data_IF_223227034028
#
_entry.id   IF_223227034028
#
_cell.length_a   1.000
_cell.length_b   1.000
_cell.length_c   1.000
_cell.angle_alpha   90.00
_cell.angle_beta   90.00
_cell.angle_gamma   90.00
#
_symmetry.space_group_name_H-M   'P 1'
#
loop_
_entity.id
_entity.type
_entity.pdbx_description
1 polymer ?
#
# COMPACT_ATOMS: atom_id res chain seq x y z
N UNK A 1 -5.73 1.69 -18.73
CA UNK A 1 -4.56 1.24 -18.49
C UNK A 1 -4.41 0.77 -17.13
N UNK A 2 -3.71 -0.04 -17.15
CA UNK A 2 -3.18 -0.82 -16.25
C UNK A 2 -3.26 -0.88 -14.40
N UNK A 3 -3.55 0.17 -14.38
CA UNK A 3 -3.67 0.74 -12.99
C UNK A 3 -5.45 1.03 -12.94
N UNK A 4 -6.60 1.03 -14.00
CA UNK A 4 -7.56 1.38 -13.76
C UNK A 4 -8.10 0.67 -12.71
N UNK A 5 -9.29 1.19 -11.74
CA UNK A 5 -10.14 0.14 -10.42
C UNK A 5 -8.95 0.09 -9.35
N UNK A 6 -7.65 0.47 -9.29
CA UNK A 6 -6.78 -0.16 -8.05
C UNK A 6 -7.20 1.72 -7.54
N UNK A 7 -7.21 1.57 -5.45
CA UNK A 7 -7.68 2.74 -5.03
C UNK A 7 -5.94 3.18 -4.29
N UNK A 8 -5.12 1.90 -4.19
CA UNK A 8 -4.07 1.45 -3.76
C UNK A 8 -3.29 0.45 -4.12
N UNK A 9 -1.86 1.44 -4.56
CA UNK A 9 -1.02 0.16 -4.72
C UNK A 9 0.51 0.66 -4.69
N UNK A 10 1.47 -0.52 -4.86
CA UNK A 10 3.08 -0.16 -5.22
C UNK A 10 3.58 -0.50 -6.13
N UNK A 11 4.03 0.25 -7.45
CA UNK A 11 4.91 0.67 -7.95
C UNK A 11 6.20 -0.18 -8.17
N UNK A 12 6.37 -1.36 -8.16
CA UNK A 12 7.65 -1.65 -8.11
C UNK A 12 8.77 -1.36 -9.40
N UNK A 13 8.98 -1.33 -10.56
CA UNK A 13 9.99 -0.71 -11.36
C UNK A 13 10.32 0.74 -10.97
N UNK A 14 9.33 1.60 -10.63
CA UNK A 14 9.49 3.34 -9.84
C UNK A 14 9.66 3.70 -8.74
N UNK A 15 9.57 2.27 -7.67
CA UNK A 15 9.40 2.99 -6.22
C UNK A 15 8.54 4.20 -5.69
N UNK A 16 7.38 4.03 -5.55
CA UNK A 16 6.57 4.85 -5.39
C UNK A 16 5.01 4.05 -5.21
N UNK A 17 4.27 4.58 -4.15
CA UNK A 17 2.36 4.22 -4.00
C UNK A 17 1.94 5.00 -4.45
N UNK A 18 1.01 4.50 -5.26
CA UNK A 18 -0.32 5.25 -6.28
C UNK A 18 -1.21 4.73 -5.49
N UNK A 19 -2.21 6.15 -4.89
CA UNK A 19 -3.71 5.89 -4.32
C UNK A 19 -4.23 6.97 -4.78
N UNK A 20 -5.29 6.31 -4.93
CA UNK A 20 -6.67 7.38 -5.26
C UNK A 20 -7.15 8.53 -4.19
N UNK A 21 -6.19 9.85 -4.26
CA UNK A 21 -6.65 10.86 -3.68
C UNK A 21 -8.10 11.51 -3.90
N UNK A 22 -8.74 11.37 -4.69
CA UNK A 22 -9.90 11.90 -5.00
C UNK A 22 -11.52 11.42 -4.28
N UNK A 23 -11.44 10.16 -4.04
CA UNK A 23 -12.68 9.70 -3.40
C UNK A 23 -12.32 8.47 -2.26
N UNK A 24 -11.35 7.27 -2.41
CA UNK A 24 -11.18 6.42 -1.64
C UNK A 24 -10.21 6.91 -0.57
N UNK A 25 -9.43 8.13 -0.31
CA UNK A 25 -8.56 8.39 0.74
C UNK A 25 -9.04 9.76 1.48
N UNK A 26 -9.89 10.26 0.96
CA UNK A 26 -10.99 10.72 1.91
C UNK A 26 -11.76 10.10 2.73
N UNK A 27 -12.66 9.01 2.26
CA UNK A 27 -13.33 8.15 3.15
C UNK A 27 -12.73 7.40 4.10
N UNK A 28 -11.47 7.01 3.65
CA UNK A 28 -10.63 6.40 4.60
C UNK A 28 -10.29 7.74 5.73
N UNK A 29 -9.89 8.41 5.08
CA UNK A 29 -9.68 9.63 6.31
C UNK A 29 -10.36 9.71 7.01
N UNK A 30 -11.44 9.58 6.92
CA UNK A 30 -13.10 10.42 7.59
C UNK A 30 -13.65 8.98 8.52
N UNK A 31 -13.45 7.94 7.97
CA UNK A 31 -13.73 6.43 8.56
C UNK A 31 -12.54 5.90 9.49
N UNK A 32 -11.57 6.53 9.49
CA UNK A 32 -10.13 5.47 9.84
C UNK A 32 -9.37 6.50 10.98
N UNK A 33 -9.44 7.90 10.68
CA UNK A 33 -8.67 9.24 11.11
C UNK A 33 -7.40 9.53 10.65
N UNK A 34 -7.09 10.18 11.31
CA UNK A 34 -5.67 10.68 10.97
C UNK A 34 -4.73 10.22 10.48
N UNK A 35 -4.94 9.08 10.90
CA UNK A 35 -3.25 8.00 10.79
C UNK A 35 -3.98 6.85 9.69
N UNK A 36 -4.79 6.60 9.08
CA UNK A 36 -5.78 5.55 7.99
C UNK A 36 -4.91 5.56 7.03
N UNK A 37 -4.82 6.72 6.30
CA UNK A 37 -4.02 7.17 5.36
C UNK A 37 -2.79 6.91 5.09
N UNK A 38 -2.17 7.00 5.83
CA UNK A 38 -0.66 7.24 6.34
C UNK A 38 0.11 5.48 6.52
N UNK A 39 -1.14 5.04 7.71
CA UNK A 39 -1.02 3.54 7.74
C UNK A 39 -0.87 2.61 6.48
N UNK A 40 -1.94 2.99 5.85
CA UNK A 40 -2.19 2.09 4.47
C UNK A 40 -0.68 2.24 3.67
N UNK A 41 -0.44 3.83 3.30
CA UNK A 41 0.66 3.91 2.25
C UNK A 41 1.87 3.06 3.17
N UNK A 42 2.44 3.43 3.93
CA UNK A 42 2.87 2.63 5.10
C UNK A 42 3.05 1.45 4.98
N UNK A 43 2.13 0.37 4.86
CA UNK A 43 2.20 -0.78 4.78
C UNK A 43 2.12 -1.30 3.14
N UNK A 44 2.14 -0.74 2.00
CA UNK A 44 2.67 -1.17 0.79
C UNK A 44 4.44 -0.96 0.36
N UNK A 45 4.78 0.40 1.40
CA UNK A 45 6.55 0.16 1.00
C UNK A 45 6.99 -0.71 2.14
N UNK A 46 6.24 -1.24 3.28
CA UNK A 46 6.18 -1.81 4.46
C UNK A 46 6.72 -3.63 3.87
N UNK A 47 5.71 -4.16 2.97
CA UNK A 47 5.42 -5.41 2.06
C UNK A 47 6.26 -5.30 0.83
N UNK A 48 6.95 -3.85 0.39
CA UNK A 48 7.61 -3.94 -0.96
C UNK A 48 8.92 -4.57 -0.04
N UNK A 49 8.98 -4.33 1.05
CA UNK A 49 10.64 -4.12 1.93
C UNK A 49 10.25 -5.92 1.96
N UNK A 50 9.52 -6.68 2.27
CA UNK A 50 9.43 -7.69 2.77
C UNK A 50 9.91 -8.82 1.67
N UNK A 51 9.20 -8.23 0.43
CA UNK A 51 9.20 -9.03 -1.03
C UNK A 51 10.70 -8.68 -1.28
N UNK A 52 11.54 -7.71 -0.94
CA UNK A 52 12.97 -7.73 -1.48
C UNK A 52 13.69 -8.49 -0.60
N UNK A 53 12.93 -8.41 0.93
CA UNK A 53 14.32 -9.76 1.80
C UNK A 53 13.69 -11.18 1.29
N UNK A 54 12.79 -11.63 0.68
CA UNK A 54 12.17 -12.67 0.00
C UNK A 54 11.14 -13.60 0.92
N UNK A 55 11.02 -12.41 1.79
CA UNK A 55 9.69 -12.92 2.35
C UNK A 55 8.33 -12.62 1.65
N UNK A 56 8.11 -13.29 0.74
CA UNK A 56 6.66 -13.40 -0.14
C UNK A 56 5.25 -14.07 1.02
N UNK A 57 4.71 -13.33 0.64
CA UNK A 57 2.94 -13.45 1.71
C UNK A 57 2.98 -14.74 1.80
N UNK A 58 3.15 -15.86 1.18
CA UNK A 58 3.27 -17.40 1.09
C UNK A 58 3.93 -17.82 2.49
N UNK A 59 4.97 -17.25 2.98
CA UNK A 59 6.53 -17.66 3.74
C UNK A 59 5.86 -16.84 5.28
N UNK A 60 5.34 -18.04 5.76
CA UNK A 60 5.42 -17.38 7.37
C UNK A 60 6.56 -17.66 7.80
N UNK A 61 7.91 -16.65 7.65
CA UNK A 61 8.98 -16.49 8.79
C UNK A 61 8.94 -15.76 9.99
N UNK A 62 8.17 -16.41 10.66
CA UNK A 62 8.49 -15.93 12.16
C UNK A 62 9.72 -15.76 13.10
N UNK A 63 10.45 -14.74 13.32
CA UNK A 63 11.37 -15.27 13.91
C UNK A 63 11.70 -15.46 15.45
#
# INVERSE_FOLDING_TARGET
>A
TPTKGYVLFYCVPEDYVGFDNAEAMPEIYAEGGDFAVATLIGTQYALAALTRLGQDSSSKQVS
#
